data_IF_386412129480
#
_entry.id   IF_386412129480
#
_cell.length_a   1.000
_cell.length_b   1.000
_cell.length_c   1.000
_cell.angle_alpha   90.00
_cell.angle_beta   90.00
_cell.angle_gamma   90.00
#
_symmetry.space_group_name_H-M   'P 1'
#
loop_
_entity.id
_entity.type
_entity.pdbx_description
1 polymer ?
#
# COMPACT_ATOMS: atom_id res chain seq x y z
N UNK A 1 -0.77 -5.05 -10.70
CA UNK A 1 -1.45 -3.06 -10.83
C UNK A 1 -1.55 -3.04 -12.58
N UNK A 2 -1.97 -2.04 -12.81
CA UNK A 2 -1.75 -1.39 -14.35
C UNK A 2 -0.67 -0.64 -14.40
N UNK A 3 -0.75 -0.66 -15.79
CA UNK A 3 0.59 0.32 -15.85
C UNK A 3 1.05 2.04 -16.11
N UNK A 4 0.44 2.19 -15.15
CA UNK A 4 0.71 3.48 -14.31
C UNK A 4 1.23 3.62 -12.87
N UNK A 5 1.78 2.45 -12.67
CA UNK A 5 1.71 1.98 -10.97
C UNK A 5 3.63 2.49 -10.92
N UNK A 6 3.74 2.88 -9.67
CA UNK A 6 5.35 3.28 -9.16
C UNK A 6 5.44 3.00 -7.74
N UNK A 7 6.64 2.47 -7.75
CA UNK A 7 7.16 1.88 -6.69
C UNK A 7 7.96 3.12 -5.66
N UNK A 8 6.95 3.19 -4.48
CA UNK A 8 7.34 4.83 -4.01
C UNK A 8 8.79 4.83 -2.94
N UNK A 9 8.59 3.13 -2.75
CA UNK A 9 9.50 2.94 -1.50
C UNK A 9 9.36 1.23 -1.40
N UNK A 10 10.57 0.81 -1.02
CA UNK A 10 10.30 -0.94 -0.49
C UNK A 10 11.96 -0.70 0.37
N UNK A 11 11.56 -1.98 1.48
CA UNK A 11 12.25 -2.52 2.60
C UNK A 11 12.26 -3.90 2.63
N UNK A 12 13.70 -4.07 3.14
CA UNK A 12 13.83 -5.86 3.19
C UNK A 12 12.89 -5.74 4.49
N UNK A 13 12.11 -7.20 5.08
CA UNK A 13 12.17 -7.73 6.38
C UNK A 13 13.01 -7.87 7.33
N UNK A 14 13.50 -7.32 8.70
CA UNK A 14 14.63 -7.87 9.45
C UNK A 14 14.12 -9.09 10.04
N UNK A 15 15.86 -9.95 10.06
CA UNK A 15 15.65 -11.13 10.72
C UNK A 15 15.56 -11.21 12.05
N UNK A 16 15.56 -10.20 13.13
CA UNK A 16 15.22 -10.01 14.22
C UNK A 16 13.71 -9.84 14.61
N UNK A 17 13.50 -10.48 15.57
CA UNK A 17 12.00 -10.10 16.21
C UNK A 17 11.90 -9.08 17.06
N UNK A 18 10.58 -8.56 16.99
CA UNK A 18 10.50 -7.03 17.57
C UNK A 18 11.06 -5.99 17.38
N UNK A 19 11.54 -5.94 16.16
CA UNK A 19 12.16 -4.99 15.21
C UNK A 19 11.35 -4.05 14.45
N UNK A 20 11.81 -2.66 14.63
CA UNK A 20 10.76 -1.39 13.41
C UNK A 20 11.68 -1.17 12.12
N UNK A 21 10.59 -1.16 11.23
CA UNK A 21 11.47 -0.73 9.88
C UNK A 21 10.95 0.85 9.76
N UNK A 22 11.16 1.90 9.98
CA UNK A 22 10.88 3.15 9.36
C UNK A 22 11.34 3.46 8.21
N UNK A 23 9.31 3.77 7.08
CA UNK A 23 9.38 4.23 6.06
C UNK A 23 9.29 5.39 6.00
N UNK A 24 9.63 6.60 5.83
CA UNK A 24 9.81 7.97 5.53
C UNK A 24 9.57 8.28 4.11
N UNK A 25 8.73 9.42 3.38
CA UNK A 25 8.90 10.02 2.42
C UNK A 25 7.96 10.88 2.29
N UNK A 26 8.28 11.95 1.85
CA UNK A 26 8.01 13.30 1.13
C UNK A 26 6.92 13.21 -0.23
N UNK A 27 6.04 13.77 0.24
CA UNK A 27 4.96 14.00 -1.29
C UNK A 27 5.01 15.57 -1.16
N UNK A 28 4.58 15.51 -2.93
CA UNK A 28 4.47 17.42 -3.39
C UNK A 28 2.76 17.47 -3.01
N UNK A 29 2.87 18.51 -2.77
CA UNK A 29 1.14 18.89 -2.70
C UNK A 29 0.00 18.05 -3.78
N UNK A 30 0.60 18.32 -4.81
CA UNK A 30 0.06 18.46 -6.32
C UNK A 30 -0.65 16.55 -6.59
N UNK A 31 0.28 15.79 -5.77
CA UNK A 31 0.19 14.61 -5.71
C UNK A 31 -0.29 14.08 -4.65
N UNK A 32 -0.19 14.77 -3.10
CA UNK A 32 -0.90 14.58 -2.21
C UNK A 32 -2.75 15.03 -2.39
N UNK A 33 -3.02 15.66 -3.15
CA UNK A 33 -4.72 16.02 -3.75
C UNK A 33 -4.98 15.24 -4.27
N UNK A 34 -4.32 14.24 -5.49
CA UNK A 34 -4.86 13.58 -6.00
C UNK A 34 -5.23 12.39 -5.11
N UNK A 35 -4.16 11.76 -3.89
CA UNK A 35 -4.43 10.55 -2.84
C UNK A 35 -5.44 10.93 -1.72
N UNK A 36 -5.61 12.08 -1.92
CA UNK A 36 -6.65 12.94 -1.17
C UNK A 36 -7.90 12.44 -1.63
N UNK A 37 -8.00 12.79 -2.92
CA UNK A 37 -9.58 12.33 -3.71
C UNK A 37 -9.93 10.93 -2.94
N UNK A 38 -8.65 9.89 -3.52
CA UNK A 38 -9.18 8.51 -3.12
C UNK A 38 -8.99 8.32 -1.62
N UNK A 39 -8.43 8.88 -1.06
CA UNK A 39 -8.78 8.47 0.76
C UNK A 39 -10.24 9.01 1.02
N UNK A 40 -10.74 9.99 0.26
CA UNK A 40 -12.39 10.59 0.45
C UNK A 40 -13.52 9.42 -0.03
N UNK A 41 -13.06 8.75 -1.16
CA UNK A 41 -13.77 8.58 -1.99
C UNK A 41 -15.15 7.29 -1.35
N UNK A 42 -14.97 7.17 -0.65
CA UNK A 42 -16.16 6.68 0.36
C UNK A 42 -17.28 7.76 0.83
N UNK A 43 -17.30 8.97 1.26
CA UNK A 43 -17.72 10.37 1.69
C UNK A 43 -17.72 11.27 0.17
N UNK A 44 -17.05 11.09 -0.93
CA UNK A 44 -17.38 11.88 -2.33
C UNK A 44 -18.52 11.40 -2.92
N UNK A 45 -19.28 12.79 -3.83
CA UNK A 45 -20.36 12.05 -4.61
C UNK A 45 -20.33 10.97 -5.50
N UNK A 46 -20.86 10.78 -6.37
CA UNK A 46 -21.26 9.31 -7.32
C UNK A 46 -20.55 10.01 -8.61
N UNK A 47 -20.47 11.24 -8.50
CA UNK A 47 -20.48 11.98 -9.80
C UNK A 47 -18.93 12.04 -10.33
N UNK A 48 -18.12 11.89 -8.81
CA UNK A 48 -16.63 12.43 -8.54
C UNK A 48 -16.00 11.51 -9.21
N UNK A 49 -15.15 12.31 -10.16
CA UNK A 49 -13.84 10.79 -10.87
C UNK A 49 -13.26 10.74 -10.23
N UNK A 50 -12.96 9.09 -9.80
CA UNK A 50 -12.33 9.04 -9.04
C UNK A 50 -10.76 8.20 -9.60
N UNK A 51 -10.83 7.99 -10.92
CA UNK A 51 -10.20 6.90 -12.26
C UNK A 51 -8.93 7.97 -12.02
N UNK A 52 -8.71 9.06 -12.30
CA UNK A 52 -7.76 9.98 -12.25
C UNK A 52 -6.89 10.69 -10.95
N UNK A 53 -7.52 9.76 -9.49
CA UNK A 53 -7.02 9.49 -8.50
C UNK A 53 -5.77 8.69 -8.21
N UNK A 54 -4.80 9.26 -7.14
CA UNK A 54 -4.24 7.79 -6.76
C UNK A 54 -4.04 7.29 -5.70
N UNK A 55 -4.22 5.81 -5.52
CA UNK A 55 -3.98 4.96 -4.49
C UNK A 55 -2.89 4.80 -4.07
N UNK A 56 -2.65 4.63 -2.43
CA UNK A 56 -1.33 4.45 -1.89
C UNK A 56 -1.58 2.83 -1.68
N UNK A 57 -1.02 1.69 -1.62
CA UNK A 57 -0.95 0.35 -1.61
C UNK A 57 -0.12 0.15 -0.72
N UNK A 58 0.04 -0.51 0.51
CA UNK A 58 1.02 -0.94 1.12
C UNK A 58 0.65 -2.74 0.89
N UNK A 59 2.56 -3.22 0.64
CA UNK A 59 2.37 -4.73 -0.03
C UNK A 59 3.59 -5.43 0.71
N UNK A 60 2.87 -6.60 0.77
CA UNK A 60 4.20 -7.60 1.43
C UNK A 60 4.37 -8.81 0.14
N UNK A 61 5.28 -9.07 0.01
CA UNK A 61 5.86 -9.75 -0.92
C UNK A 61 6.88 -10.58 -0.37
N UNK A 62 7.13 -11.83 -0.87
CA UNK A 62 8.36 -12.88 -1.09
C UNK A 62 9.30 -11.94 -1.24
N UNK A 63 10.35 -12.02 -0.82
CA UNK A 63 11.67 -11.30 -1.29
C UNK A 63 12.01 -11.33 -2.61
N UNK A 64 12.33 -10.74 -3.73
CA UNK A 64 12.70 -11.02 -5.05
C UNK A 64 13.76 -10.31 -4.96
N UNK A 65 15.20 -11.02 -3.83
CA UNK A 65 16.28 -10.68 -4.44
C UNK A 65 16.74 -11.13 -5.57
N UNK A 66 17.52 -10.16 -6.31
CA UNK A 66 17.91 -10.86 -7.74
C UNK A 66 19.35 -10.84 -7.62
N UNK A 67 19.19 -12.19 -8.08
CA UNK A 67 20.43 -12.54 -8.49
C UNK A 67 20.40 -12.02 -9.43
N UNK A 68 22.00 -11.11 -9.61
CA UNK A 68 21.83 -10.19 -11.16
C UNK A 68 22.06 -11.42 -11.81
N UNK A 69 21.55 -11.54 -13.02
CA UNK A 69 21.56 -12.11 -14.05
C UNK A 69 23.02 -11.94 -14.82
N UNK A 70 24.21 -12.47 -15.00
CA UNK A 70 25.22 -11.75 -15.34
C UNK A 70 25.17 -11.08 -16.49
N UNK A 71 24.44 -11.01 -17.50
CA UNK A 71 24.50 -10.43 -18.96
C UNK A 71 22.84 -9.60 -19.36
N UNK A 72 22.18 -9.28 -18.50
CA UNK A 72 20.85 -8.19 -19.26
C UNK A 72 20.62 -7.74 -18.16
N UNK A 73 20.67 -6.54 -18.69
CA UNK A 73 19.88 -5.12 -17.71
C UNK A 73 18.74 -5.29 -16.95
N UNK A 74 18.89 -4.64 -15.87
CA UNK A 74 18.16 -4.73 -14.17
C UNK A 74 17.01 -4.52 -14.55
N UNK A 75 15.85 -5.15 -14.92
CA UNK A 75 14.37 -5.08 -15.44
C UNK A 75 14.48 -4.49 -13.69
N UNK A 76 13.27 -3.31 -14.23
CA UNK A 76 12.44 -1.77 -13.34
C UNK A 76 11.89 -3.09 -12.39
N UNK A 77 11.92 -2.82 -11.19
CA UNK A 77 11.33 -2.94 -9.70
C UNK A 77 10.23 -3.03 -9.95
N UNK A 78 9.61 -2.58 -10.67
CA UNK A 78 7.87 -2.11 -10.93
C UNK A 78 7.45 -2.67 -11.77
N UNK A 79 8.13 -3.53 -12.67
CA UNK A 79 7.87 -4.60 -13.52
C UNK A 79 7.86 -5.85 -12.87
N UNK A 80 9.22 -6.23 -11.47
CA UNK A 80 8.72 -7.51 -10.88
C UNK A 80 7.51 -7.37 -9.81
N UNK A 81 7.30 -6.30 -9.25
CA UNK A 81 5.90 -6.10 -8.36
C UNK A 81 4.70 -5.87 -8.60
N UNK A 82 4.74 -5.70 -9.88
CA UNK A 82 3.56 -5.66 -10.68
C UNK A 82 2.59 -6.33 -10.86
N UNK A 83 2.89 -7.55 -11.09
CA UNK A 83 2.65 -9.09 -11.20
C UNK A 83 2.06 -9.78 -9.99
N UNK A 84 3.04 -9.32 -9.12
CA UNK A 84 3.19 -10.30 -7.76
C UNK A 84 2.27 -10.16 -6.88
N UNK A 85 1.45 -11.45 -6.57
CA UNK A 85 0.69 -10.77 -5.81
C UNK A 85 0.86 -10.65 -3.92
N UNK A 86 0.37 -9.96 -3.24
CA UNK A 86 0.04 -9.49 -1.70
C UNK A 86 -0.01 -10.90 -1.19
N UNK A 87 0.97 -11.16 -0.58
CA UNK A 87 1.00 -12.59 1.16
C UNK A 87 0.65 -11.66 2.05
N UNK A 88 -0.37 -11.77 2.97
CA UNK A 88 0.48 -11.53 4.42
C UNK A 88 0.23 -12.27 5.51
N UNK A 89 0.78 -12.71 6.61
CA UNK A 89 1.16 -13.57 7.63
C UNK A 89 -0.14 -13.62 7.91
N UNK A 90 -0.58 -14.82 8.59
CA UNK A 90 -1.93 -15.51 9.09
C UNK A 90 -1.64 -15.01 10.64
N UNK A 91 -0.74 -14.73 11.16
CA UNK A 91 0.04 -14.74 12.66
C UNK A 91 -0.03 -13.24 13.15
N UNK A 92 -0.69 -13.03 14.40
CA UNK A 92 -1.06 -11.21 14.73
C UNK A 92 0.79 -10.46 14.92
N UNK A 93 1.71 -11.04 13.80
CA UNK A 93 3.28 -10.82 14.19
C UNK A 93 3.27 -9.45 13.52
N UNK A 94 2.85 -8.64 12.92
CA UNK A 94 2.92 -7.45 11.83
C UNK A 94 1.60 -6.40 11.88
N UNK A 95 2.41 -5.53 12.17
CA UNK A 95 1.76 -4.30 11.91
C UNK A 95 2.52 -2.97 11.67
N UNK A 96 1.48 -1.86 10.68
CA UNK A 96 1.71 -0.52 10.35
C UNK A 96 1.90 -0.04 11.35
N UNK A 97 2.59 1.16 11.82
CA UNK A 97 2.29 2.16 13.06
C UNK A 97 2.13 3.70 12.15
N UNK A 98 1.46 4.51 12.17
CA UNK A 98 1.46 5.77 11.95
C UNK A 98 1.32 6.68 12.95
N UNK A 99 1.45 8.20 12.92
CA UNK A 99 0.82 9.18 13.70
C UNK A 99 -0.41 10.29 12.98
N UNK A 100 -1.34 10.48 13.16
CA UNK A 100 -2.11 11.34 13.02
C UNK A 100 -2.79 11.94 13.81
N UNK A 101 -2.55 13.87 13.69
CA UNK A 101 -3.21 14.49 14.42
C UNK A 101 -3.06 14.40 16.00
N UNK A 102 -1.06 14.21 15.97
CA UNK A 102 -1.48 13.65 17.23
C UNK A 102 -1.79 12.01 18.18
N UNK A 103 -2.43 11.50 17.22
CA UNK A 103 -3.09 9.94 17.71
C UNK A 103 -2.27 8.95 17.04
N UNK A 104 -1.63 8.21 17.48
CA UNK A 104 -1.04 6.65 17.16
C UNK A 104 -2.10 5.62 16.39
N UNK A 105 -1.98 5.59 15.40
CA UNK A 105 -2.68 4.49 14.67
C UNK A 105 -1.92 3.07 14.42
N UNK A 106 -2.65 1.92 14.63
CA UNK A 106 -2.12 0.75 14.70
C UNK A 106 -3.26 0.18 13.40
N UNK A 107 -2.52 -0.40 12.07
CA UNK A 107 -2.86 -1.10 11.33
C UNK A 107 -2.60 -2.33 11.17
N UNK A 108 -3.25 -3.54 11.63
CA UNK A 108 -3.08 -4.98 11.56
C UNK A 108 -2.95 -5.21 10.37
N UNK A 109 -1.67 -6.15 9.87
CA UNK A 109 -1.32 -6.67 9.23
C UNK A 109 -0.99 -7.95 8.35
N UNK A 110 -1.27 -8.66 9.92
CA UNK A 110 -1.70 -10.68 9.50
C UNK A 110 -2.25 -10.93 10.75
N UNK A 111 -3.65 -11.68 9.85
CA UNK A 111 -4.28 -11.23 8.77
C UNK A 111 -4.19 -9.56 8.61
N UNK A 112 -4.64 -8.47 7.43
CA UNK A 112 -5.33 -7.41 7.46
C UNK A 112 -6.56 -7.66 7.16
N UNK A 113 -7.10 -6.46 8.22
CA UNK A 113 -8.66 -6.95 8.47
C UNK A 113 -9.69 -5.91 7.16
N UNK A 114 -8.41 -4.79 6.25
CA UNK A 114 -8.96 -4.26 5.29
C UNK A 114 -7.99 -4.28 3.72
N UNK A 115 -8.32 -4.96 3.47
CA UNK A 115 -7.62 -5.42 1.75
C UNK A 115 -8.21 -4.46 0.58
N UNK A 116 -7.39 -4.03 -0.49
CA UNK A 116 -8.51 -4.12 -1.74
C UNK A 116 -8.24 -5.15 -2.23
N UNK A 117 -9.69 -5.41 -3.60
CA UNK A 117 -9.37 -5.72 -4.37
C UNK A 117 -8.31 -7.10 -4.66
N UNK A 118 -6.77 -6.18 -5.01
CA UNK A 118 -5.75 -6.82 -5.10
C UNK A 118 -4.84 -7.32 -4.21
N UNK A 119 -5.53 -7.80 -2.94
CA UNK A 119 -5.18 -8.55 -1.83
C UNK A 119 -4.13 -6.85 -0.94
N UNK A 120 -3.65 -5.94 -0.82
CA UNK A 120 -3.03 -4.89 -0.69
C UNK A 120 -3.77 -3.82 0.77
N UNK A 121 -2.83 -3.43 1.14
CA UNK A 121 -3.38 -2.74 2.22
C UNK A 121 -3.59 -1.28 1.80
N UNK A 122 -4.79 -0.71 1.53
CA UNK A 122 -4.80 0.71 1.40
C UNK A 122 -4.69 1.81 2.45
N UNK A 123 -3.35 2.47 2.14
CA UNK A 123 -3.31 3.28 3.10
C UNK A 123 -3.25 4.82 2.66
N UNK A 124 -4.06 5.03 1.71
CA UNK A 124 -4.08 6.65 1.15
C UNK A 124 -4.75 7.53 2.48
N UNK A 125 -5.49 6.60 3.14
CA UNK A 125 -6.15 7.35 4.14
C UNK A 125 -5.06 8.03 5.56
N UNK A 126 -4.51 7.79 5.34
CA UNK A 126 -3.28 8.21 6.29
C UNK A 126 -1.81 8.37 5.83
N UNK A 127 -1.42 8.84 4.36
CA UNK A 127 -0.70 9.95 4.02
C UNK A 127 -1.39 11.33 4.05
N UNK A 128 -0.30 11.92 4.06
CA UNK A 128 0.34 13.48 4.68
C UNK A 128 0.58 14.54 3.36
N UNK A 129 0.31 15.49 3.21
CA UNK A 129 1.15 16.58 2.39
C UNK A 129 2.49 17.04 3.40
N UNK A 130 3.38 16.26 2.40
CA UNK A 130 5.09 16.88 2.93
C UNK A 130 5.51 15.79 3.47
N UNK A 131 6.02 15.65 4.36
CA UNK A 131 6.41 14.47 5.22
C UNK A 131 5.63 13.40 5.67
N UNK A 132 5.31 11.71 5.04
CA UNK A 132 4.64 11.15 5.64
C UNK A 132 5.99 10.03 6.55
N UNK A 133 5.28 9.16 7.67
CA UNK A 133 6.41 8.76 8.28
C UNK A 133 5.37 7.38 8.84
N UNK A 134 5.65 6.35 8.46
CA UNK A 134 5.43 5.00 8.86
C UNK A 134 6.54 4.25 10.12
N UNK A 135 6.04 2.77 10.65
CA UNK A 135 6.52 2.47 11.06
C UNK A 135 6.45 0.58 11.12
N UNK A 136 6.76 -0.43 10.28
CA UNK A 136 6.45 -1.68 10.09
C UNK A 136 6.92 -2.11 11.44
N UNK A 137 6.26 -2.47 12.58
CA UNK A 137 6.19 -3.29 13.58
C UNK A 137 6.69 -5.03 13.33
N UNK A 138 7.27 -5.96 13.12
CA UNK A 138 7.37 -7.24 12.97
C UNK A 138 7.68 -8.04 14.26
N UNK A 139 7.19 -9.18 14.71
CA UNK A 139 7.72 -9.95 15.75
C UNK A 139 7.86 -11.22 15.77
N UNK A 140 8.28 -11.35 14.33
CA UNK A 140 8.70 -13.12 13.96
C UNK A 140 9.88 -11.74 12.96
N UNK A 141 10.82 -13.21 12.39
CA UNK A 141 11.90 -13.28 11.47
C UNK A 141 11.14 -13.19 10.18
N UNK A 142 11.26 -11.85 9.32
CA UNK A 142 10.53 -11.26 8.00
C UNK A 142 11.70 -11.32 6.84
N UNK A 143 12.92 -11.83 7.22
CA UNK A 143 14.18 -11.41 6.30
C UNK A 143 13.92 -12.33 5.01
N UNK A 144 12.85 -13.04 4.95
CA UNK A 144 12.36 -13.62 3.23
C UNK A 144 11.29 -12.81 2.86
N UNK A 145 11.03 -11.23 3.16
CA UNK A 145 10.10 -10.58 2.77
C UNK A 145 10.46 -9.71 2.61
N UNK A 146 9.64 -8.84 1.57
CA UNK A 146 9.86 -6.95 1.03
C UNK A 146 8.52 -6.44 1.62
N UNK A 147 8.56 -5.58 2.28
CA UNK A 147 7.79 -4.17 2.29
C UNK A 147 7.48 -3.37 1.39
N UNK A 148 6.64 -3.34 0.27
CA UNK A 148 6.25 -2.22 -0.53
C UNK A 148 5.96 -1.38 -0.45
N UNK A 149 5.67 0.14 -1.17
CA UNK A 149 4.51 1.20 -1.16
C UNK A 149 4.43 1.48 -2.69
N UNK A 150 3.33 1.07 -3.38
CA UNK A 150 3.19 1.25 -4.41
C UNK A 150 2.18 2.20 -4.75
N UNK A 151 2.54 3.35 -5.34
CA UNK A 151 1.63 4.43 -6.16
C UNK A 151 1.04 4.11 -7.04
N UNK A 152 -0.27 4.52 -7.17
CA UNK A 152 -0.70 3.98 -8.57
C UNK A 152 -2.50 4.42 -8.89
N UNK A 153 -2.89 4.46 -10.34
CA UNK A 153 -4.76 5.04 -10.67
C UNK A 153 -5.40 3.73 -9.81
N UNK A 154 -6.76 3.87 -9.41
CA UNK A 154 -7.56 3.22 -8.75
C UNK A 154 -7.57 1.55 -9.98
N UNK A 155 -7.54 0.32 -9.57
CA UNK A 155 -7.59 -0.49 -10.33
C UNK A 155 -9.11 -0.72 -10.74
N UNK A 156 -9.42 -1.47 -12.10
CA UNK A 156 -10.97 -1.76 -12.45
C UNK A 156 -11.61 -2.39 -11.46
N UNK A 157 -10.80 -3.38 -10.74
CA UNK A 157 -11.47 -4.08 -9.32
C UNK A 157 -11.76 -3.19 -8.31
N UNK A 158 -10.66 -2.17 -8.18
CA UNK A 158 -10.97 -1.08 -7.05
C UNK A 158 -12.62 -0.47 -7.12
N UNK A 159 -12.71 0.05 -8.45
CA UNK A 159 -13.33 0.85 -8.58
C UNK A 159 -14.94 -0.07 -9.36
N UNK A 160 -15.00 -0.82 -9.57
CA UNK A 160 -16.17 -2.23 -9.33
C UNK A 160 -16.50 -2.46 -8.30
N UNK A 161 -15.63 -2.51 -7.16
CA UNK A 161 -15.72 -2.98 -5.88
C UNK A 161 -16.52 -1.62 -5.28
N UNK A 162 -16.11 -0.44 -5.59
CA UNK A 162 -16.61 0.63 -4.67
C UNK A 162 -17.90 0.93 -5.61
N UNK A 163 -17.60 0.97 -6.74
CA UNK A 163 -19.38 0.90 -7.40
C UNK A 163 -20.61 -0.44 -6.80
N UNK A 164 -20.23 -1.04 -6.62
CA UNK A 164 -20.89 -2.34 -5.80
C UNK A 164 -21.25 -1.90 -4.17
N UNK A 165 -20.13 -1.34 -3.85
CA UNK A 165 -20.82 -1.03 -2.30
C UNK A 165 -21.58 0.41 -2.41
N UNK A 166 -21.46 1.44 -3.30
CA UNK A 166 -22.53 2.51 -3.46
C UNK A 166 -23.62 2.09 -3.48
N UNK A 167 -24.29 0.63 -4.40
CA UNK A 167 -24.99 0.48 -5.13
C UNK A 167 -25.87 -0.42 -3.96
N UNK A 168 -25.09 -1.13 -3.32
CA UNK A 168 -25.66 -2.12 -1.83
C UNK A 168 -26.26 -0.86 -0.70
N UNK A 169 -25.31 0.62 -0.58
CA UNK A 169 -26.07 1.65 0.06
C UNK A 169 -26.97 2.33 -0.39
N UNK A 170 -26.90 2.43 -1.44
CA UNK A 170 -28.41 2.98 -2.07
C UNK A 170 -29.64 2.34 -2.11
N UNK A 171 -29.34 0.95 -2.24
CA UNK A 171 -30.83 -0.09 -1.82
C UNK A 171 -31.19 -0.45 -0.15
N UNK A 172 -30.33 0.60 0.80
CA UNK A 172 -30.43 0.01 2.00
C UNK A 172 -31.56 1.07 2.07
#
# INVERSE_FOLDING_TARGET
FGGGMAVMMFRQGLESPREAINLTFDLDHTLYLQIARWAKRKSSPKYVDLEQSVCVSFAHLPSLLPNPPEDDQPTPFEKLTMDSKCSWPATGDLSLQTKRDGKDFIIPLAPPIFVTPDNCVDISAFIRSGESAFSVVQQSNMSDYMFILHAHHPTPAQLSYLASCRQKREDW
#
